data_IF_612990988566
#
_entry.id   IF_612990988566
#
_cell.length_a   1.000
_cell.length_b   1.000
_cell.length_c   1.000
_cell.angle_alpha   90.00
_cell.angle_beta   90.00
_cell.angle_gamma   90.00
#
_symmetry.space_group_name_H-M   'P 1'
#
loop_
_entity.id
_entity.type
_entity.pdbx_description
1 polymer ?
#
# COMPACT_ATOMS: atom_id res chain seq x y z
N UNK A 1 -1.39 -46.27 7.43
CA UNK A 1 -1.93 -45.02 6.89
C UNK A 1 -1.72 -43.80 7.29
N UNK A 2 -0.88 -42.56 7.52
CA UNK A 2 -0.51 -41.92 8.44
C UNK A 2 -0.91 -40.57 7.36
N UNK A 3 -2.00 -39.77 7.57
CA UNK A 3 -2.12 -38.77 7.03
C UNK A 3 -1.30 -37.74 7.77
N UNK A 4 -0.26 -36.90 7.51
CA UNK A 4 0.26 -36.07 7.83
C UNK A 4 -0.64 -34.85 7.55
N UNK A 5 -1.32 -34.30 8.27
CA UNK A 5 -1.78 -32.78 8.88
C UNK A 5 -0.83 -31.48 8.49
N UNK A 6 -0.06 -31.35 7.36
CA UNK A 6 0.68 -30.14 7.27
C UNK A 6 -0.11 -28.98 7.36
N UNK A 7 -1.39 -28.61 8.46
CA UNK A 7 -1.57 -27.57 8.75
C UNK A 7 -0.66 -26.76 9.34
N UNK A 8 0.10 -25.47 8.48
CA UNK A 8 0.72 -24.25 9.30
C UNK A 8 -0.41 -23.64 9.65
N UNK A 9 -0.32 -23.36 10.66
CA UNK A 9 -1.28 -22.33 11.23
C UNK A 9 -0.60 -20.95 10.02
N UNK A 10 -1.24 -20.70 9.14
CA UNK A 10 -0.96 -19.38 7.99
C UNK A 10 -1.50 -18.52 9.38
N UNK A 11 -0.91 -17.42 10.23
CA UNK A 11 -1.05 -16.16 10.74
C UNK A 11 -1.70 -15.22 10.00
N UNK A 12 -3.00 -14.95 10.57
CA UNK A 12 -3.85 -14.08 9.97
C UNK A 12 -2.93 -12.51 9.57
N UNK A 13 -3.20 -11.84 8.87
CA UNK A 13 -2.25 -10.73 8.89
C UNK A 13 -3.61 -9.61 9.20
N UNK A 14 -4.56 -9.76 8.37
CA UNK A 14 -5.98 -8.82 8.55
C UNK A 14 -7.26 -9.36 8.79
N UNK A 15 -7.80 -8.94 9.56
CA UNK A 15 -9.19 -9.60 9.53
C UNK A 15 -10.11 -8.18 9.65
N UNK A 16 -11.29 -8.13 9.19
CA UNK A 16 -12.35 -6.99 9.13
C UNK A 16 -13.51 -7.50 9.74
N UNK A 17 -14.08 -7.00 10.33
CA UNK A 17 -15.52 -7.97 11.39
C UNK A 17 -16.67 -6.36 11.28
N UNK A 18 -17.93 -7.09 10.16
CA UNK A 18 -18.99 -6.39 10.15
C UNK A 18 -18.64 -4.45 10.04
N UNK A 19 -18.12 -4.52 8.87
CA UNK A 19 -17.40 -2.58 8.48
C UNK A 19 -18.53 -2.37 7.43
N UNK A 20 -18.72 -1.30 8.34
CA UNK A 20 -19.94 -0.18 7.80
C UNK A 20 -19.53 1.13 7.22
N UNK A 21 -19.83 1.58 6.21
CA UNK A 21 -19.48 2.83 5.67
C UNK A 21 -20.99 3.44 4.83
N UNK A 22 -20.90 4.62 5.69
CA UNK A 22 -22.14 5.45 4.26
C UNK A 22 -21.61 6.85 4.01
N UNK A 23 -22.12 7.39 3.14
CA UNK A 23 -22.16 8.57 2.33
C UNK A 23 -23.56 9.18 1.78
N UNK A 24 -23.15 10.47 2.52
CA UNK A 24 -24.43 11.61 2.52
C UNK A 24 -25.62 10.57 3.08
N UNK A 25 -26.05 9.49 3.82
CA UNK A 25 -27.00 8.95 4.27
C UNK A 25 -27.52 7.66 3.52
N UNK A 26 -26.48 7.21 2.51
CA UNK A 26 -26.58 5.85 2.08
C UNK A 26 -25.45 5.16 2.11
N UNK A 27 -25.68 4.13 3.38
CA UNK A 27 -25.18 2.90 3.31
C UNK A 27 -24.37 2.35 2.26
N UNK A 28 -22.96 2.09 1.97
CA UNK A 28 -22.07 1.39 0.97
C UNK A 28 -21.55 0.09 1.12
N UNK A 29 -21.42 0.41 2.74
CA UNK A 29 -20.67 -0.78 2.78
C UNK A 29 -21.51 -1.32 4.18
N UNK A 30 -22.36 -2.52 4.25
CA UNK A 30 -23.57 -3.27 5.06
C UNK A 30 -22.74 -4.45 5.74
N UNK A 31 -21.69 -4.40 6.72
CA UNK A 31 -21.28 -5.32 6.94
C UNK A 31 -20.29 -6.17 6.80
N UNK A 32 -19.46 -5.52 6.10
CA UNK A 32 -18.18 -6.80 5.52
C UNK A 32 -17.33 -6.96 6.24
N UNK A 33 -17.54 -8.46 6.16
CA UNK A 33 -16.13 -9.51 7.03
C UNK A 33 -14.99 -9.65 5.77
N UNK A 34 -13.65 -9.56 6.10
CA UNK A 34 -13.24 -10.06 5.25
C UNK A 34 -11.67 -11.07 6.10
N UNK A 35 -11.32 -11.58 6.07
CA UNK A 35 -10.18 -12.45 6.11
C UNK A 35 -8.54 -12.25 5.93
N UNK A 36 -7.83 -11.83 5.31
CA UNK A 36 -6.35 -11.48 4.75
C UNK A 36 -4.93 -12.81 5.27
N UNK A 37 -4.37 -13.77 4.95
CA UNK A 37 -3.16 -14.28 5.40
C UNK A 37 -2.05 -13.81 5.33
N UNK A 38 -1.07 -13.99 5.85
CA UNK A 38 0.38 -13.73 5.39
C UNK A 38 0.96 -14.20 4.43
N UNK A 39 1.62 -13.58 3.24
CA UNK A 39 1.87 -14.03 2.76
C UNK A 39 1.11 -14.50 1.13
N UNK A 40 -0.01 -14.06 1.32
CA UNK A 40 -1.32 -14.12 0.26
C UNK A 40 -1.62 -13.24 -0.37
N UNK A 41 -2.19 -13.83 -1.99
CA UNK A 41 -2.97 -12.93 -2.90
C UNK A 41 -4.28 -12.99 -2.55
N UNK A 42 -4.67 -11.82 -2.16
CA UNK A 42 -6.46 -11.76 -1.71
C UNK A 42 -7.25 -11.13 -2.46
N UNK A 43 -7.75 -11.41 -3.94
CA UNK A 43 -8.92 -10.77 -5.02
C UNK A 43 -10.15 -10.46 -4.26
N UNK A 44 -10.44 -8.98 -4.63
CA UNK A 44 -11.74 -8.31 -3.94
C UNK A 44 -12.61 -8.68 -5.38
N UNK A 45 -13.44 -9.68 -5.66
CA UNK A 45 -14.00 -9.29 -6.68
C UNK A 45 -15.55 -8.89 -6.33
N UNK A 46 -16.35 -7.86 -7.20
CA UNK A 46 -17.71 -7.88 -7.65
C UNK A 46 -18.02 -6.72 -8.51
N UNK A 47 -19.18 -6.36 -8.52
CA UNK A 47 -20.02 -5.38 -9.52
C UNK A 47 -19.65 -3.99 -9.58
N UNK A 48 -19.61 -3.38 -10.29
CA UNK A 48 -18.77 -1.68 -10.26
C UNK A 48 -20.09 -1.33 -9.00
N UNK A 49 -20.01 -0.53 -7.86
CA UNK A 49 -20.35 0.41 -6.86
C UNK A 49 -20.47 -0.97 -5.40
N UNK A 50 -20.05 -1.90 -5.67
CA UNK A 50 -20.30 -3.04 -4.57
C UNK A 50 -19.14 -2.55 -3.50
N UNK A 51 -18.97 -1.63 -3.20
CA UNK A 51 -18.00 -1.11 -2.26
C UNK A 51 -16.40 -1.49 -2.05
N UNK A 52 -15.95 -2.16 -2.79
CA UNK A 52 -14.17 -2.81 -3.07
C UNK A 52 -13.85 -1.16 -3.25
N UNK A 53 -13.54 -0.04 -3.53
CA UNK A 53 -12.76 0.78 -3.54
C UNK A 53 -12.83 1.40 -2.20
N UNK A 54 -14.15 1.57 -1.09
CA UNK A 54 -14.56 1.99 0.37
C UNK A 54 -13.79 1.03 0.81
N UNK A 55 -13.80 -0.13 0.83
CA UNK A 55 -12.73 -1.03 1.66
C UNK A 55 -11.35 -0.78 1.36
N UNK A 56 -11.06 -0.91 0.69
CA UNK A 56 -9.22 -0.75 0.65
C UNK A 56 -8.96 1.48 0.72
N UNK A 57 -10.19 1.91 0.43
CA UNK A 57 -9.99 3.65 1.05
C UNK A 57 -9.78 3.92 2.38
N UNK A 58 -10.77 2.80 3.49
CA UNK A 58 -10.88 2.53 4.35
C UNK A 58 -9.24 2.38 4.92
N UNK A 59 -9.36 0.58 4.63
CA UNK A 59 -7.41 0.33 4.80
C UNK A 59 -6.15 1.22 4.44
N UNK A 60 -6.45 2.06 3.74
CA UNK A 60 -5.44 3.27 3.72
C UNK A 60 -5.74 4.27 4.01
N UNK A 61 -6.57 4.50 4.93
CA UNK A 61 -6.87 5.59 5.69
C UNK A 61 -7.09 6.71 5.25
N UNK A 62 -8.00 6.73 3.68
CA UNK A 62 -8.34 7.37 3.10
C UNK A 62 -10.09 8.30 3.88
N UNK A 63 -10.63 6.94 4.27
CA UNK A 63 -11.80 7.54 4.86
C UNK A 63 -11.74 6.07 6.51
N UNK A 64 -12.86 6.95 7.22
CA UNK A 64 -13.06 6.04 8.21
C UNK A 64 -14.43 5.78 8.17
N UNK A 65 -14.37 4.27 9.18
CA UNK A 65 -15.34 3.63 9.07
C UNK A 65 -16.76 3.95 9.92
N UNK A 66 -17.74 4.04 9.43
CA UNK A 66 -18.79 4.21 10.72
C UNK A 66 -18.88 3.21 11.70
N UNK A 67 -18.99 1.62 11.43
CA UNK A 67 -19.03 0.77 12.13
C UNK A 67 -18.05 -0.23 11.90
N UNK A 68 -17.66 -1.80 12.49
CA UNK A 68 -17.03 -3.07 12.80
C UNK A 68 -15.81 -2.23 13.26
N UNK A 69 -14.69 -3.57 13.09
CA UNK A 69 -13.57 -3.58 13.59
C UNK A 69 -12.15 -3.62 12.34
N UNK A 70 -11.05 -3.56 12.57
CA UNK A 70 -10.19 -3.92 11.55
C UNK A 70 -9.16 -4.45 12.60
N UNK A 71 -8.36 -5.30 12.55
CA UNK A 71 -7.47 -5.78 13.30
C UNK A 71 -6.12 -6.11 12.06
N UNK A 72 -4.75 -5.62 12.42
CA UNK A 72 -3.37 -6.06 11.39
C UNK A 72 -2.59 -6.59 12.51
N UNK A 73 -2.36 -7.91 12.15
CA UNK A 73 -1.12 -8.66 13.02
C UNK A 73 -2.03 -9.02 14.06
N UNK A 74 -3.27 -9.24 14.39
CA UNK A 74 -3.84 -9.11 15.90
C UNK A 74 -4.02 -7.87 16.73
N UNK A 75 -3.80 -7.32 16.28
CA UNK A 75 -3.78 -5.81 16.66
C UNK A 75 -4.68 -4.75 16.34
N UNK A 76 -5.90 -4.54 17.30
CA UNK A 76 -6.73 -3.16 16.57
C UNK A 76 -6.54 -2.30 15.86
N UNK A 77 -6.81 -1.81 14.59
CA UNK A 77 -6.52 -0.52 14.10
C UNK A 77 -7.88 0.23 13.70
N UNK A 78 -7.48 1.88 13.60
CA UNK A 78 -7.56 2.69 12.50
C UNK A 78 -7.55 3.73 12.61
N UNK A 79 -7.31 3.69 10.94
CA UNK A 79 -6.63 4.86 10.28
C UNK A 79 -7.51 5.71 10.13
N UNK A 80 -6.63 7.33 11.33
CA UNK A 80 -7.59 8.59 10.90
C UNK A 80 -6.50 9.54 8.92
N UNK A 81 -5.68 8.97 8.78
CA UNK A 81 -4.90 9.63 8.13
C UNK A 81 -4.00 8.61 6.94
N UNK A 82 -3.84 8.60 5.60
CA UNK A 82 -2.93 7.56 4.80
C UNK A 82 -1.74 7.38 5.62
N UNK A 83 -1.03 8.39 6.38
CA UNK A 83 0.72 8.47 6.91
C UNK A 83 0.51 7.43 7.95
N UNK A 84 -0.66 7.45 8.66
CA UNK A 84 -1.09 6.21 10.12
C UNK A 84 -0.97 5.05 9.35
N UNK A 85 -1.52 4.61 8.38
CA UNK A 85 -2.05 3.02 7.65
C UNK A 85 -0.47 2.81 7.09
N UNK A 86 -0.11 3.66 6.28
CA UNK A 86 1.67 3.61 6.15
C UNK A 86 2.64 3.02 7.12
N UNK A 87 2.24 4.28 8.05
CA UNK A 87 3.27 3.61 9.82
C UNK A 87 3.14 2.02 10.10
N UNK A 88 1.86 2.04 10.08
CA UNK A 88 1.27 0.70 10.18
C UNK A 88 2.01 -0.42 9.26
N UNK A 89 2.20 -0.17 8.13
CA UNK A 89 2.76 -1.74 7.26
C UNK A 89 1.27 -1.53 6.15
N UNK A 90 0.26 -0.63 5.84
CA UNK A 90 -0.37 -0.61 4.77
C UNK A 90 0.02 0.52 3.66
N UNK A 91 0.17 -0.58 2.34
CA UNK A 91 0.53 0.59 1.65
C UNK A 91 -0.69 0.27 0.05
N UNK A 92 -0.86 1.46 -0.27
CA UNK A 92 -1.77 1.73 -1.63
C UNK A 92 -1.33 1.94 -2.69
N UNK A 93 -1.63 1.17 -4.45
CA UNK A 93 -1.43 1.88 -4.87
C UNK A 93 -2.61 2.20 -6.24
N UNK A 94 -2.49 3.68 -6.17
CA UNK A 94 -3.82 3.98 -6.49
C UNK A 94 -3.96 4.24 -8.36
N UNK A 95 -5.26 4.12 -8.98
CA UNK A 95 -5.14 3.78 -10.33
C UNK A 95 -5.03 5.57 -10.61
N UNK A 96 -4.89 6.21 -10.40
CA UNK A 96 -4.30 7.51 -10.58
C UNK A 96 -2.74 7.99 -9.89
N UNK A 97 -1.88 8.70 -10.83
CA UNK A 97 -0.27 8.76 -10.46
C UNK A 97 -0.33 9.73 -9.71
N UNK A 98 0.25 9.69 -8.37
CA UNK A 98 0.19 10.51 -7.33
C UNK A 98 2.53 10.41 -7.48
N UNK A 99 2.99 10.98 -8.42
CA UNK A 99 3.65 11.15 -9.15
C UNK A 99 4.39 12.61 -9.43
N UNK A 100 5.50 13.18 -9.09
CA UNK A 100 5.50 14.78 -9.37
C UNK A 100 6.37 14.75 -10.48
N UNK A 101 6.09 15.29 -12.07
CA UNK A 101 6.87 14.58 -13.03
C UNK A 101 7.81 15.40 -13.30
N UNK A 102 9.03 16.71 -12.68
CA UNK A 102 9.71 17.22 -12.75
C UNK A 102 10.56 16.84 -11.81
N UNK A 103 10.44 15.76 -11.14
CA UNK A 103 11.41 15.31 -9.89
C UNK A 103 11.41 13.79 -10.31
N UNK A 104 12.68 13.61 -9.91
CA UNK A 104 13.22 12.35 -10.08
C UNK A 104 12.66 10.81 -9.49
N UNK A 105 12.82 9.59 -10.00
CA UNK A 105 12.05 8.38 -9.73
C UNK A 105 12.64 8.74 -8.15
N UNK A 106 14.09 8.76 -7.29
CA UNK A 106 14.23 8.95 -5.89
C UNK A 106 13.28 9.78 -5.31
N UNK A 107 13.17 10.29 -5.92
CA UNK A 107 12.61 11.65 -5.38
C UNK A 107 11.08 11.51 -5.54
N UNK A 108 10.68 11.08 -6.20
CA UNK A 108 8.90 10.63 -6.02
C UNK A 108 9.18 9.57 -4.61
N UNK A 109 10.19 8.51 -4.84
CA UNK A 109 9.74 7.69 -3.71
C UNK A 109 10.30 7.65 -2.47
N UNK A 110 11.03 9.10 -2.07
CA UNK A 110 11.30 9.13 -0.79
C UNK A 110 10.41 10.22 -0.69
N UNK A 111 9.43 10.65 -1.81
CA UNK A 111 8.48 12.13 -1.20
C UNK A 111 8.14 12.05 0.30
N UNK A 112 8.25 13.32 0.89
CA UNK A 112 8.23 13.38 2.50
C UNK A 112 8.68 12.43 3.12
N UNK A 113 9.60 12.04 3.00
CA UNK A 113 10.33 10.82 4.32
C UNK A 113 11.83 10.62 3.44
N UNK A 114 12.08 11.92 2.92
CA UNK A 114 13.57 12.05 2.47
C UNK A 114 14.90 11.93 3.79
N UNK A 115 15.91 11.03 3.51
CA UNK A 115 16.47 10.43 4.43
C UNK A 115 17.51 12.01 4.75
N UNK A 116 17.87 12.30 5.81
CA UNK A 116 18.64 13.55 6.32
C UNK A 116 20.06 13.24 6.34
N UNK A 117 21.42 13.58 6.26
CA UNK A 117 22.68 13.80 6.77
C UNK A 117 22.86 15.16 7.16
N UNK A 118 23.03 15.19 7.76
CA UNK A 118 23.80 16.60 8.76
C UNK A 118 22.50 17.73 8.57
N UNK A 119 21.63 17.41 8.62
CA UNK A 119 20.32 17.76 8.34
C UNK A 119 19.81 18.76 7.07
N UNK A 120 20.88 18.39 6.23
CA UNK A 120 20.25 18.02 4.42
C UNK A 120 20.12 17.02 4.01
N UNK A 121 19.44 17.05 2.86
CA UNK A 121 19.09 16.32 2.13
C UNK A 121 19.75 15.08 1.63
N UNK A 122 19.50 13.64 2.04
CA UNK A 122 20.77 12.77 1.57
C UNK A 122 20.10 12.43 0.29
N UNK A 123 20.61 13.29 -1.18
CA UNK A 123 20.01 12.38 -2.13
C UNK A 123 20.51 11.42 -2.74
N UNK A 124 22.46 10.99 -2.40
CA UNK A 124 23.32 9.92 -2.71
C UNK A 124 22.54 8.72 -2.12
N UNK A 125 22.08 8.89 -0.60
CA UNK A 125 21.13 7.89 -0.01
C UNK A 125 20.28 7.37 -0.88
N UNK A 126 18.75 8.53 -1.43
CA UNK A 126 17.75 7.98 -1.75
C UNK A 126 18.12 7.45 -2.92
N UNK A 127 19.06 7.56 -3.98
CA UNK A 127 19.32 7.17 -5.30
C UNK A 127 19.90 5.72 -5.22
N UNK A 128 21.02 5.57 -3.78
CA UNK A 128 21.47 3.96 -3.90
C UNK A 128 20.01 3.64 -3.48
N UNK A 129 19.37 3.26 -2.60
CA UNK A 129 17.96 2.50 -1.96
C UNK A 129 17.25 2.76 -3.31
N UNK A 130 17.24 3.36 -4.25
CA UNK A 130 15.59 3.11 -4.81
C UNK A 130 16.57 2.43 -6.12
N UNK A 131 17.62 2.56 -6.46
CA UNK A 131 18.41 1.79 -7.20
C UNK A 131 18.27 0.51 -7.08
N UNK A 132 18.68 0.41 -5.74
CA UNK A 132 18.61 -1.38 -5.01
C UNK A 132 17.17 -2.07 -5.47
N UNK A 133 16.02 -0.92 -4.64
CA UNK A 133 14.70 -1.37 -4.96
C UNK A 133 14.17 -2.34 -6.35
N UNK A 134 14.91 -0.99 -7.44
CA UNK A 134 14.62 -1.47 -8.42
C UNK A 134 15.31 -3.23 -9.11
N UNK A 135 16.44 -2.95 -9.11
CA UNK A 135 16.95 -4.18 -9.05
C UNK A 135 16.89 -5.46 -8.52
N UNK A 136 15.57 -5.50 -7.45
CA UNK A 136 15.56 -6.73 -6.52
C UNK A 136 14.15 -6.98 -7.24
N UNK A 137 13.48 -6.22 -8.13
CA UNK A 137 12.53 -6.36 -8.45
C UNK A 137 12.45 -6.75 -10.27
N UNK A 138 13.62 -6.56 -10.56
CA UNK A 138 14.32 -7.14 -11.72
C UNK A 138 14.20 -6.05 -13.03
N UNK A 139 13.99 -4.46 -12.70
CA UNK A 139 13.44 -3.56 -13.73
C UNK A 139 15.19 -2.79 -13.89
N UNK A 140 15.63 -2.79 -15.01
CA UNK A 140 16.89 -2.46 -15.58
C UNK A 140 16.43 -1.41 -16.60
N UNK A 141 15.63 -0.95 -16.87
CA UNK A 141 15.25 0.27 -17.46
C UNK A 141 14.59 1.83 -17.23
N UNK A 142 14.93 1.53 -15.96
CA UNK A 142 14.37 2.58 -15.21
C UNK A 142 15.74 3.29 -13.87
N UNK A 143 16.09 4.22 -14.22
CA UNK A 143 17.31 4.93 -13.32
C UNK A 143 16.35 5.67 -11.91
N UNK A 144 17.83 5.60 -10.90
CA UNK A 144 16.79 6.35 -9.73
C UNK A 144 17.03 7.79 -10.08
N UNK A 145 17.77 8.31 -11.21
CA UNK A 145 17.99 9.72 -11.56
C UNK A 145 17.28 10.29 -12.48
N UNK A 146 16.34 9.05 -13.51
CA UNK A 146 15.80 9.77 -14.51
C UNK A 146 14.14 10.70 -13.84
N UNK A 147 14.10 12.08 -14.71
CA UNK A 147 12.48 12.25 -14.41
C UNK A 147 11.40 11.74 -14.78
N UNK A 148 10.59 11.72 -13.86
CA UNK A 148 9.13 10.85 -14.34
C UNK A 148 8.63 11.40 -15.30
N UNK A 149 9.15 12.60 -15.65
CA UNK A 149 8.08 12.80 -17.07
C UNK A 149 8.59 11.97 -18.49
N UNK A 150 10.02 11.90 -18.14
CA UNK A 150 10.66 11.14 -19.72
C UNK A 150 10.68 10.07 -19.29
N UNK A 151 9.68 9.00 -18.57
CA UNK A 151 9.07 7.62 -18.18
C UNK A 151 7.79 7.60 -19.39
N UNK A 152 8.00 6.57 -19.91
CA UNK A 152 6.56 6.11 -19.98
C UNK A 152 5.43 6.28 -19.61
N UNK A 153 4.24 5.57 -19.51
CA UNK A 153 2.99 5.11 -18.74
C UNK A 153 3.43 4.15 -17.79
N UNK A 154 3.46 2.75 -18.78
CA UNK A 154 3.70 1.96 -17.65
C UNK A 154 5.03 1.83 -17.06
N UNK A 155 6.14 2.59 -17.14
CA UNK A 155 7.41 2.62 -16.22
C UNK A 155 6.94 3.76 -15.21
N UNK A 156 6.01 4.85 -15.48
CA UNK A 156 5.02 4.98 -14.22
C UNK A 156 4.79 4.67 -13.44
N UNK A 157 3.70 3.79 -13.58
CA UNK A 157 3.03 2.36 -12.69
C UNK A 157 4.31 1.59 -12.20
N UNK A 158 5.61 1.41 -12.59
CA UNK A 158 6.14 0.56 -12.00
C UNK A 158 6.94 1.58 -10.81
N UNK A 159 7.22 3.01 -11.02
CA UNK A 159 7.68 3.62 -10.13
C UNK A 159 6.77 3.61 -8.81
N UNK A 160 5.42 3.97 -9.01
CA UNK A 160 4.07 3.89 -7.84
C UNK A 160 4.00 2.40 -7.23
N UNK A 161 4.37 1.72 -7.86
CA UNK A 161 4.59 0.04 -7.00
C UNK A 161 5.95 -0.16 -6.20
N UNK A 162 7.13 0.56 -6.90
CA UNK A 162 8.75 0.78 -6.52
C UNK A 162 8.48 1.76 -4.67
N UNK A 163 7.44 2.69 -5.12
CA UNK A 163 7.21 3.70 -4.15
C UNK A 163 6.44 3.09 -3.25
N UNK A 164 5.47 2.31 -3.30
CA UNK A 164 4.66 1.61 -2.24
C UNK A 164 5.33 0.19 -1.67
N UNK A 165 6.75 -0.09 -2.44
CA UNK A 165 7.41 -1.35 -1.66
C UNK A 165 8.63 -0.66 -0.82
N UNK A 166 8.75 0.77 -1.23
CA UNK A 166 9.45 0.95 0.14
C UNK A 166 9.08 1.75 1.39
N UNK A 167 8.20 1.47 1.37
CA UNK A 167 7.67 1.73 2.94
C UNK A 167 7.36 -0.19 2.99
N UNK A 168 8.28 -0.60 4.53
CA UNK A 168 8.15 -1.49 4.79
C UNK A 168 6.31 -1.80 5.17
N UNK A 169 5.94 -2.36 3.52
CA UNK A 169 4.79 -2.71 3.62
C UNK A 169 4.60 -4.59 4.24
N UNK A 170 3.87 -4.77 4.86
CA UNK A 170 3.72 -6.11 5.38
C UNK A 170 2.38 -6.98 4.42
#
# INVERSE_FOLDING_TARGET
MVTGDGAGSEALLLRIRGLRKSFFGVEVLHGVDLDVRAGSVHALVGENGAGKSTVMKILAGVHQADGGSIELAGQPVGFAHPLEAQGAGVTTVFQEFNLLPERTVAQNVYLGREPRRRGLVDQRRMETDTAALLADLGIHDIAAWDKVRTLSVAQQQVVEIVKAMSFDAR
#
